data_IF_770077753070
#
_entry.id   IF_770077753070
#
_cell.length_a   1.000
_cell.length_b   1.000
_cell.length_c   1.000
_cell.angle_alpha   90.00
_cell.angle_beta   90.00
_cell.angle_gamma   90.00
#
_symmetry.space_group_name_H-M   'P 1'
#
loop_
_entity.id
_entity.type
_entity.pdbx_description
1 polymer ?
#
# COMPACT_ATOMS: atom_id res chain seq x y z
N UNK A 1 -14.97 -9.47 4.36
CA UNK A 1 -14.47 -9.69 5.61
C UNK A 1 -13.56 -8.65 5.78
N UNK A 2 -13.33 -7.73 6.76
CA UNK A 2 -12.67 -6.84 7.37
C UNK A 2 -11.63 -6.80 8.39
N UNK A 3 -10.15 -6.10 8.05
CA UNK A 3 -8.91 -6.04 8.95
C UNK A 3 -9.03 -4.81 9.41
N UNK A 4 -8.78 -5.23 11.16
CA UNK A 4 -8.21 -3.86 11.45
C UNK A 4 -6.74 -4.09 11.95
N UNK A 5 -6.04 -2.61 11.09
CA UNK A 5 -4.18 -2.48 12.36
C UNK A 5 -4.04 -1.48 12.36
N UNK A 6 -3.47 -1.52 13.93
CA UNK A 6 -2.52 -0.38 14.01
C UNK A 6 -1.37 -0.16 13.88
N UNK A 7 -0.94 0.81 13.08
CA UNK A 7 0.24 1.03 13.24
C UNK A 7 1.10 1.73 14.07
N UNK A 8 2.24 1.75 14.66
CA UNK A 8 3.32 2.94 15.24
C UNK A 8 4.24 3.10 14.93
N UNK A 9 5.02 4.64 15.06
CA UNK A 9 5.72 5.05 13.96
C UNK A 9 6.91 4.05 14.21
N UNK A 10 7.28 3.72 15.66
CA UNK A 10 8.63 3.06 15.67
C UNK A 10 8.69 1.92 15.75
N UNK A 11 8.03 0.83 15.26
CA UNK A 11 8.12 -0.52 15.06
C UNK A 11 7.22 -1.19 14.32
N UNK A 12 6.57 -0.93 13.06
CA UNK A 12 5.67 -1.60 12.65
C UNK A 12 5.48 -0.56 11.60
N UNK A 13 5.43 -1.68 10.32
CA UNK A 13 5.30 -1.20 8.62
C UNK A 13 4.71 -2.82 8.30
N UNK A 14 4.07 -3.07 7.57
CA UNK A 14 3.85 -4.35 6.51
C UNK A 14 4.72 -4.61 5.70
N UNK A 15 5.23 -5.78 5.42
CA UNK A 15 6.06 -5.88 4.25
C UNK A 15 5.17 -6.26 2.87
N UNK A 16 5.73 -5.98 1.72
CA UNK A 16 5.25 -6.24 0.63
C UNK A 16 5.03 -7.89 0.48
N UNK A 17 3.60 -7.57 0.10
CA UNK A 17 2.61 -8.57 0.25
C UNK A 17 1.34 -8.41 -0.77
N UNK A 18 0.67 -10.14 -1.39
CA UNK A 18 -0.43 -9.64 -1.74
C UNK A 18 -1.30 -10.36 -0.77
N UNK A 19 -2.75 -9.84 -1.48
CA UNK A 19 -4.28 -10.16 -0.24
C UNK A 19 -4.44 -11.47 -0.69
N UNK A 20 -3.98 -11.97 -1.59
CA UNK A 20 -4.18 -13.17 -2.42
C UNK A 20 -5.59 -13.51 -2.94
N UNK A 21 -5.98 -14.54 -3.52
CA UNK A 21 -6.86 -14.41 -4.60
C UNK A 21 -8.36 -14.25 -4.22
N UNK A 22 -9.14 -14.91 -2.99
CA UNK A 22 -10.14 -14.52 -2.29
C UNK A 22 -10.86 -13.63 -2.15
N UNK A 23 -9.98 -12.70 -1.96
CA UNK A 23 -10.49 -11.41 -1.96
C UNK A 23 -10.86 -10.39 -3.58
N UNK A 24 -10.44 -10.86 -4.27
CA UNK A 24 -10.95 -10.54 -6.25
C UNK A 24 -12.09 -9.64 -6.02
N UNK A 25 -12.61 -8.77 -6.75
CA UNK A 25 -10.98 -7.92 -7.65
C UNK A 25 -10.95 -6.97 -6.77
N UNK A 26 -11.11 -6.60 -5.99
CA UNK A 26 -11.45 -4.98 -5.09
C UNK A 26 -10.47 -5.34 -3.78
N UNK A 27 -10.01 -4.11 -3.39
CA UNK A 27 -10.18 -4.53 -1.89
C UNK A 27 -9.69 -2.71 -1.47
N UNK A 28 -10.39 -2.09 -0.41
CA UNK A 28 -10.44 -1.05 -0.12
C UNK A 28 -9.63 -0.76 1.10
N UNK A 29 -8.74 0.67 1.16
CA UNK A 29 -8.15 0.50 2.31
C UNK A 29 -8.63 1.86 3.00
N UNK A 30 -8.97 2.22 4.09
CA UNK A 30 -9.14 3.32 5.00
C UNK A 30 -8.28 3.55 5.93
N UNK A 31 -7.24 4.95 5.92
CA UNK A 31 -6.64 5.56 6.25
C UNK A 31 -7.28 6.45 7.69
N UNK A 32 -6.70 6.43 8.78
CA UNK A 32 -7.01 6.77 9.94
C UNK A 32 -6.08 7.27 11.04
N UNK A 33 -6.19 8.48 12.01
CA UNK A 33 -5.39 8.98 12.69
C UNK A 33 -4.19 9.96 12.20
N UNK A 34 -2.88 8.83 11.46
CA UNK A 34 -1.88 9.85 10.74
C UNK A 34 -1.87 9.25 9.22
N UNK A 35 -0.80 10.14 8.57
CA UNK A 35 -0.65 9.97 7.55
C UNK A 35 0.36 8.45 7.06
N UNK A 36 0.61 7.94 5.76
CA UNK A 36 1.32 7.02 5.33
C UNK A 36 1.73 7.32 4.02
N UNK A 37 3.08 6.98 3.84
CA UNK A 37 3.15 6.56 2.40
C UNK A 37 2.91 5.35 1.96
N UNK A 38 2.15 4.75 1.27
CA UNK A 38 1.85 3.37 0.60
C UNK A 38 2.81 2.94 -0.68
N UNK A 39 2.87 1.87 -0.37
CA UNK A 39 3.89 1.64 -2.01
C UNK A 39 3.44 0.37 -2.32
N UNK A 40 3.26 0.41 -4.02
CA UNK A 40 3.18 -0.84 -4.48
C UNK A 40 4.54 -1.25 -5.26
N UNK A 41 4.64 -2.27 -5.25
CA UNK A 41 6.10 -2.99 -5.98
C UNK A 41 6.04 -4.29 -6.68
N UNK A 42 6.86 -4.37 -7.10
CA UNK A 42 6.62 -5.76 -8.33
C UNK A 42 7.66 -7.19 -8.13
N UNK A 43 7.51 -8.00 -8.94
CA UNK A 43 8.31 -8.66 -8.40
C UNK A 43 9.48 -8.62 -9.41
N UNK A 44 10.94 -8.99 -9.14
CA UNK A 44 11.71 -8.81 -10.51
C UNK A 44 11.64 -9.98 -11.30
N UNK A 45 11.85 -9.27 -12.94
CA UNK A 45 11.60 -10.13 -13.92
C UNK A 45 13.07 -11.27 -13.97
N UNK A 46 12.26 -12.78 -14.78
CA UNK A 46 13.11 -13.77 -14.57
C UNK A 46 13.28 -14.61 -13.03
N UNK A 47 12.29 -14.00 -12.07
CA UNK A 47 12.06 -14.43 -10.84
C UNK A 47 11.31 -15.82 -11.03
N UNK A 48 11.56 -16.65 -12.12
CA UNK A 48 10.95 -18.06 -11.97
C UNK A 48 11.30 -18.82 -11.19
N UNK A 49 10.15 -19.37 -10.74
CA UNK A 49 10.36 -20.54 -9.46
C UNK A 49 10.71 -21.92 -9.78
N UNK A 50 12.38 -21.39 -9.37
CA UNK A 50 12.84 -22.75 -10.26
C UNK A 50 13.66 -23.96 -9.46
N UNK A 51 13.08 -23.37 -8.27
CA UNK A 51 12.95 -24.58 -7.11
C UNK A 51 11.81 -24.81 -6.68
N UNK A 52 10.56 -25.71 -6.03
CA UNK A 52 10.04 -26.70 -5.22
C UNK A 52 9.99 -26.16 -3.91
N UNK A 53 11.06 -25.05 -3.12
CA UNK A 53 10.82 -24.25 -2.37
C UNK A 53 11.31 -22.48 -2.52
N UNK A 54 11.15 -21.71 -3.51
CA UNK A 54 12.19 -20.92 -3.90
C UNK A 54 10.88 -19.71 -3.67
N UNK A 55 11.15 -18.96 -2.95
CA UNK A 55 10.26 -17.70 -2.82
C UNK A 55 10.70 -16.44 -4.00
N UNK A 56 9.35 -16.27 -4.82
CA UNK A 56 9.64 -15.01 -5.39
C UNK A 56 10.36 -13.71 -5.11
N UNK A 57 12.02 -13.17 -5.76
CA UNK A 57 12.49 -11.96 -5.44
C UNK A 57 11.38 -10.83 -5.31
N UNK A 58 11.40 -9.82 -4.47
CA UNK A 58 10.68 -8.55 -4.59
C UNK A 58 11.78 -7.36 -5.30
N UNK A 59 11.27 -6.29 -6.66
CA UNK A 59 12.21 -5.37 -7.05
C UNK A 59 11.77 -4.46 -5.90
N UNK A 60 13.35 -3.97 -5.10
CA UNK A 60 13.43 -2.82 -3.39
C UNK A 60 12.81 -1.69 -4.39
N UNK A 61 12.62 -1.03 -5.61
CA UNK A 61 12.07 -0.04 -5.99
C UNK A 61 10.72 -0.02 -6.30
N UNK A 62 9.84 0.81 -5.12
CA UNK A 62 8.28 0.31 -5.82
C UNK A 62 7.99 1.01 -7.26
N UNK A 63 6.97 0.21 -7.94
CA UNK A 63 6.69 1.23 -9.08
C UNK A 63 5.64 2.29 -9.19
N UNK A 64 5.20 2.20 -7.93
CA UNK A 64 4.65 3.58 -7.30
C UNK A 64 4.67 3.68 -5.84
N UNK A 65 4.33 5.01 -5.43
CA UNK A 65 3.59 5.26 -3.73
C UNK A 65 2.73 6.66 -4.38
N UNK A 66 1.78 5.76 -2.69
CA UNK A 66 0.97 7.28 -2.43
C UNK A 66 0.77 7.70 -1.04
N UNK A 67 0.75 8.44 -0.87
CA UNK A 67 0.47 9.33 -0.01
C UNK A 67 -1.44 9.08 0.47
N UNK A 68 -1.02 8.74 1.72
CA UNK A 68 -2.56 8.52 2.31
C UNK A 68 -2.89 9.40 3.77
N UNK A 69 -3.40 10.47 3.44
CA UNK A 69 -3.61 11.12 4.49
C UNK A 69 -4.71 10.81 5.57
N UNK A 70 -4.72 10.65 6.86
CA UNK A 70 -6.25 10.77 7.39
C UNK A 70 -7.58 10.94 6.76
N UNK A 71 -8.19 9.92 7.17
CA UNK A 71 -9.76 9.90 6.48
C UNK A 71 -9.92 9.75 4.77
N UNK A 72 -8.74 9.40 4.54
CA UNK A 72 -8.31 8.78 2.92
C UNK A 72 -8.80 7.43 2.59
N UNK A 73 -9.44 7.09 1.93
CA UNK A 73 -9.53 5.73 1.29
C UNK A 73 -8.41 5.84 -0.03
N UNK A 74 -7.99 4.56 -0.43
CA UNK A 74 -7.05 3.76 -1.19
C UNK A 74 -8.16 2.83 -1.48
N UNK A 75 -7.93 2.64 -3.15
CA UNK A 75 -9.15 1.13 -3.43
C UNK A 75 -8.16 0.24 -4.42
N UNK A 76 -7.70 -0.82 -4.52
CA UNK A 76 -6.89 -1.47 -4.99
C UNK A 76 -7.29 -2.57 -6.43
N UNK A 77 -7.84 -2.57 -7.08
CA UNK A 77 -8.04 -2.98 -8.08
C UNK A 77 -7.47 -3.75 -9.60
N UNK A 78 -7.81 -4.68 -10.07
CA UNK A 78 -7.25 -4.88 -11.30
C UNK A 78 -5.63 -5.41 -11.13
N UNK A 79 -5.06 -5.04 -11.86
CA UNK A 79 -3.27 -5.22 -11.72
C UNK A 79 -2.62 -4.86 -10.49
N UNK A 80 -2.87 -4.03 -9.92
CA UNK A 80 -2.84 -2.99 -8.64
C UNK A 80 -3.01 -4.08 -7.21
N UNK A 81 -4.26 -4.75 -7.77
CA UNK A 81 -4.69 -6.21 -7.14
C UNK A 81 -4.05 -7.48 -7.17
N UNK A 82 -3.62 -7.61 -8.33
CA UNK A 82 -3.38 -9.22 -8.50
C UNK A 82 -2.24 -10.00 -9.13
N UNK A 83 -1.47 -8.37 -9.06
CA UNK A 83 -0.21 -8.64 -9.53
C UNK A 83 1.31 -8.03 -8.90
N UNK A 84 0.71 -6.56 -8.36
CA UNK A 84 1.36 -6.05 -7.03
C UNK A 84 1.44 -6.67 -6.06
N UNK A 85 2.43 -5.84 -5.15
CA UNK A 85 2.72 -6.15 -3.90
C UNK A 85 2.59 -4.82 -3.19
N UNK A 86 1.78 -4.64 -2.18
CA UNK A 86 1.57 -3.06 -1.43
C UNK A 86 2.33 -3.76 -0.15
N UNK A 87 2.70 -2.22 0.60
CA UNK A 87 3.44 -2.37 1.81
C UNK A 87 3.80 -0.54 2.50
N UNK A 88 3.51 -0.71 3.91
CA UNK A 88 4.20 0.55 4.27
C UNK A 88 5.43 0.00 5.04
N UNK A 89 6.29 0.68 4.66
CA UNK A 89 7.30 0.86 5.75
C UNK A 89 7.20 0.69 6.83
N UNK A 90 8.53 0.40 8.12
CA UNK A 90 8.31 0.57 9.36
C UNK A 90 9.81 1.65 9.53
N UNK A 91 8.86 2.88 9.64
CA UNK A 91 9.96 4.21 9.42
C UNK A 91 9.51 5.30 10.20
N UNK A 92 9.39 6.16 10.62
CA UNK A 92 9.33 7.48 11.66
C UNK A 92 8.82 8.74 11.25
N UNK A 93 9.54 8.66 9.66
CA UNK A 93 8.80 9.47 9.33
C UNK A 93 9.13 9.39 7.57
N UNK A 94 8.43 9.97 6.78
CA UNK A 94 8.44 10.37 5.19
C UNK A 94 9.56 11.54 4.56
N UNK A 95 10.14 11.33 4.17
CA UNK A 95 11.33 12.51 3.39
C UNK A 95 11.33 12.30 2.57
N UNK A 96 10.12 13.88 2.19
CA UNK A 96 10.32 14.10 0.85
C UNK A 96 11.11 15.11 -0.03
N UNK A 97 11.30 15.33 -1.01
CA UNK A 97 12.19 16.08 -2.46
C UNK A 97 10.59 17.05 -2.87
N UNK A 98 10.96 17.98 -2.77
CA UNK A 98 10.42 19.79 -3.72
C UNK A 98 9.88 18.80 -4.98
N UNK A 99 8.44 18.59 -5.18
CA UNK A 99 8.19 18.95 -6.81
C UNK A 99 7.72 20.35 -7.57
N UNK A 100 7.34 20.12 -8.41
CA UNK A 100 6.65 21.88 -8.56
C UNK A 100 5.52 21.46 -9.46
N UNK A 101 5.14 22.56 -10.56
CA UNK A 101 4.00 22.46 -11.59
C UNK A 101 3.84 21.31 -11.96
N UNK A 102 5.18 21.18 -13.15
CA UNK A 102 4.98 20.15 -13.96
C UNK A 102 5.92 18.67 -13.14
N UNK A 103 6.42 18.85 -11.88
CA UNK A 103 7.27 17.74 -11.93
C UNK A 103 6.75 16.85 -10.26
N UNK A 104 6.84 15.75 -10.52
CA UNK A 104 6.06 15.17 -8.32
C UNK A 104 7.11 15.60 -7.96
N UNK A 105 7.07 16.08 -6.47
CA UNK A 105 7.55 15.27 -5.30
C UNK A 105 7.47 14.04 -5.12
N UNK A 106 8.61 13.87 -4.75
CA UNK A 106 9.47 12.65 -4.81
C UNK A 106 9.48 11.92 -2.81
N UNK A 107 9.50 10.32 -3.08
CA UNK A 107 10.15 9.84 -1.80
C UNK A 107 11.57 9.65 -2.08
N UNK A 108 12.23 10.45 -1.15
CA UNK A 108 13.35 11.25 -1.07
C UNK A 108 14.80 10.03 -1.44
N UNK A 109 14.83 9.13 -0.60
CA UNK A 109 15.36 7.39 -0.57
C UNK A 109 15.01 6.44 -1.06
N UNK A 110 14.20 6.49 -2.30
CA UNK A 110 13.20 5.99 -2.90
C UNK A 110 13.77 6.21 -4.61
N UNK A 111 13.69 7.61 -4.51
CA UNK A 111 13.38 8.31 -5.74
C UNK A 111 12.40 7.72 -6.66
N UNK A 112 11.23 7.62 -6.06
CA UNK A 112 9.72 7.62 -6.05
C UNK A 112 8.76 8.60 -6.28
N UNK A 113 8.07 9.02 -7.18
CA UNK A 113 7.38 10.03 -7.42
C UNK A 113 5.90 9.39 -6.47
N UNK A 114 5.62 10.66 -5.76
CA UNK A 114 4.50 10.55 -4.98
C UNK A 114 2.83 10.48 -5.93
N UNK A 115 2.28 10.08 -6.46
CA UNK A 115 1.31 9.39 -7.28
C UNK A 115 0.34 10.46 -7.59
N UNK A 116 -0.43 10.70 -6.04
CA UNK A 116 -1.15 11.83 -5.77
C UNK A 116 -1.01 12.70 -5.57
N UNK A 117 0.15 13.02 -5.32
CA UNK A 117 0.47 14.75 -5.00
C UNK A 117 -0.45 15.97 -5.20
N UNK A 118 -0.78 16.22 -6.45
CA UNK A 118 -2.26 16.90 -6.93
C UNK A 118 -3.21 16.28 -6.09
N UNK A 119 -3.95 15.28 -5.02
CA UNK A 119 -4.75 15.44 -4.39
C UNK A 119 -4.61 15.21 -2.78
N UNK A 120 -3.53 15.39 -2.63
CA UNK A 120 -3.24 16.14 -0.92
C UNK A 120 -3.90 17.05 -0.71
N UNK A 121 -4.06 17.09 0.65
CA UNK A 121 -5.43 18.34 0.96
C UNK A 121 -4.79 18.67 2.45
N UNK A 122 -4.28 18.15 3.06
CA UNK A 122 -3.99 18.72 4.37
C UNK A 122 -2.66 19.71 4.26
N UNK A 123 -2.79 21.08 4.65
CA UNK A 123 -1.76 22.35 4.37
C UNK A 123 -0.16 21.60 4.85
N UNK A 124 0.09 21.07 5.40
CA UNK A 124 1.41 20.69 6.14
C UNK A 124 1.83 20.23 5.05
N UNK A 125 1.43 18.83 4.50
CA UNK A 125 1.45 17.57 3.49
C UNK A 125 1.78 18.76 1.97
N UNK A 126 0.52 19.35 1.66
CA UNK A 126 0.72 20.10 0.84
C UNK A 126 1.92 21.23 0.67
N UNK A 127 2.15 21.95 1.66
CA UNK A 127 3.52 22.21 1.58
C UNK A 127 4.70 21.53 1.46
N UNK A 128 4.55 20.72 2.08
CA UNK A 128 5.64 19.87 2.02
C UNK A 128 6.09 19.03 0.37
N UNK A 129 4.64 19.17 -0.52
CA UNK A 129 4.63 18.32 -1.86
C UNK A 129 5.70 19.54 -2.63
N UNK A 130 5.77 20.92 -2.23
CA UNK A 130 6.25 21.56 -2.62
C UNK A 130 7.79 22.50 -2.51
N UNK A 131 7.63 21.89 -1.14
CA UNK A 131 9.01 22.78 -0.52
C UNK A 131 9.54 21.63 -0.20
N UNK A 132 9.02 20.54 -0.35
CA UNK A 132 9.69 19.51 0.31
C UNK A 132 10.22 19.34 1.80
N UNK A 133 10.24 18.24 2.70
CA UNK A 133 10.48 18.09 3.95
C UNK A 133 10.50 16.86 4.65
N UNK A 134 9.67 17.10 5.31
CA UNK A 134 9.16 15.44 6.48
C UNK A 134 8.23 15.39 7.28
N UNK A 135 7.55 14.61 6.78
CA UNK A 135 6.32 13.92 6.99
C UNK A 135 6.29 13.15 8.43
N UNK A 136 6.30 13.47 9.61
CA UNK A 136 6.30 12.50 10.96
C UNK A 136 5.46 11.60 10.46
N UNK A 137 5.40 10.92 10.63
CA UNK A 137 4.46 9.82 11.32
C UNK A 137 4.15 9.62 13.31
N UNK A 138 2.67 9.43 13.07
CA UNK A 138 1.95 9.28 14.55
C UNK A 138 1.15 7.89 14.45
N UNK A 139 0.46 7.52 15.16
CA UNK A 139 0.02 6.21 15.71
C UNK A 139 -1.30 6.50 14.19
N UNK A 140 -1.23 5.62 13.39
CA UNK A 140 -2.82 5.13 12.37
C UNK A 140 -2.96 3.88 12.52
N UNK A 141 -4.52 4.13 12.09
CA UNK A 141 -5.25 2.98 12.18
C UNK A 141 -5.55 2.69 10.60
N UNK A 142 -5.45 1.67 9.91
CA UNK A 142 -6.66 0.76 8.87
C UNK A 142 -7.69 0.21 9.22
N UNK A 143 -8.35 0.19 8.21
CA UNK A 143 -9.57 -0.33 8.00
C UNK A 143 -9.29 -0.76 6.25
N UNK A 144 -9.55 -2.50 6.59
CA UNK A 144 -9.32 -3.23 5.45
C UNK A 144 -10.37 -3.86 4.58
N UNK A 145 -11.21 -3.51 3.68
CA UNK A 145 -12.59 -3.94 3.74
C UNK A 145 -12.32 -4.68 1.97
N UNK A 146 -12.94 -5.97 2.40
CA UNK A 146 -12.87 -7.21 1.46
C UNK A 146 -14.12 -7.66 1.27
N UNK A 147 -14.56 -7.65 -0.10
CA UNK A 147 -15.44 -8.91 -0.46
C UNK A 147 -14.83 -10.59 -0.74
N UNK A 148 -15.69 -10.91 -0.66
CA UNK A 148 -15.99 -12.12 -0.41
C UNK A 148 -16.76 -13.28 -0.51
N UNK A 149 -16.95 -14.24 -1.84
CA UNK A 149 -17.75 -14.77 -2.13
C UNK A 149 -18.00 -15.59 -1.04
N UNK A 150 -19.56 -15.91 -0.68
CA UNK A 150 -20.11 -16.63 -0.27
C UNK A 150 -20.30 -17.80 -1.00
N UNK A 151 -18.96 -19.32 -0.45
CA UNK A 151 -18.97 -20.42 -0.58
C UNK A 151 -19.97 -21.16 -0.09
N UNK A 152 -21.69 -21.47 -0.48
CA UNK A 152 -22.09 -22.29 0.39
C UNK A 152 -21.53 -23.61 0.41
N UNK A 153 -21.00 -24.26 1.36
CA UNK A 153 -20.70 -25.78 1.40
C UNK A 153 -22.48 -26.45 1.20
N UNK A 154 -22.18 -27.32 -0.03
CA UNK A 154 -22.70 -27.91 -0.64
C UNK A 154 -22.16 -29.23 0.24
N UNK A 155 -23.10 -29.84 1.70
CA UNK A 155 -22.84 -30.55 2.82
C UNK A 155 -23.39 -31.86 1.45
N UNK A 156 -22.29 -32.88 0.92
CA UNK A 156 -22.44 -34.07 0.41
C UNK A 156 -23.69 -35.05 0.89
N UNK A 157 -25.00 -34.59 0.01
CA UNK A 157 -26.02 -35.19 0.19
C UNK A 157 -25.96 -36.70 -0.57
N UNK A 158 -24.95 -37.75 -0.57
CA UNK A 158 -24.80 -38.96 -0.93
C UNK A 158 -25.44 -39.73 0.33
N UNK A 159 -27.17 -39.71 -0.24
CA UNK A 159 -27.66 -40.71 0.62
C UNK A 159 -27.26 -42.34 0.64
N UNK A 160 -27.29 -42.43 1.45
CA UNK A 160 -27.27 -44.55 1.96
C UNK A 160 -27.21 -45.16 0.62
#
# INVERSE_FOLDING_TARGET
MSLALIYRPDIQGIMPHEDGPAYFPVVATISLGSHCVFHYYQYKEGADGGTVTGGRSIDPKPILSVLLEPRSVVISEHALYSSHLHAIREIEEDIITAGNATTPPMVADLGVPIANWDKVTEPDAVRIMFEGGVLKRSTRYSLTCRDVEKVAQLKAFMKR
#
